data_IF_987925244052
#
_entry.id   IF_987925244052
#
_cell.length_a   1.000
_cell.length_b   1.000
_cell.length_c   1.000
_cell.angle_alpha   90.00
_cell.angle_beta   90.00
_cell.angle_gamma   90.00
#
_symmetry.space_group_name_H-M   'P 1'
#
loop_
_entity.id
_entity.type
_entity.pdbx_description
1 polymer ?
#
# COMPACT_ATOMS: atom_id res chain seq x y z
N UNK A 1 -14.40 -75.46 9.27
CA UNK A 1 -13.49 -76.26 10.48
C UNK A 1 -12.15 -75.27 10.83
N UNK A 2 -11.95 -74.75 11.72
CA UNK A 2 -11.54 -73.68 13.01
C UNK A 2 -9.96 -73.15 11.71
N UNK A 3 -9.76 -72.32 12.06
CA UNK A 3 -9.02 -70.63 12.69
C UNK A 3 -7.46 -70.84 12.33
N UNK A 4 -7.12 -69.53 11.88
CA UNK A 4 -6.14 -69.02 12.34
C UNK A 4 -5.83 -67.94 11.87
N UNK A 5 -6.37 -66.53 12.31
CA UNK A 5 -5.81 -65.40 12.10
C UNK A 5 -4.41 -65.12 12.95
N UNK A 6 -3.60 -64.29 12.18
CA UNK A 6 -2.96 -63.12 13.22
C UNK A 6 -2.38 -62.47 12.56
N UNK A 7 -3.19 -60.80 13.16
CA UNK A 7 -2.86 -59.68 13.54
C UNK A 7 -1.63 -58.97 13.01
N UNK A 8 -2.12 -57.86 12.41
CA UNK A 8 -1.25 -56.54 12.18
C UNK A 8 0.14 -55.93 12.29
N UNK A 9 0.44 -55.54 11.35
CA UNK A 9 1.46 -54.42 11.04
C UNK A 9 1.25 -53.32 10.25
N UNK A 10 0.74 -52.59 10.39
CA UNK A 10 0.46 -50.70 9.50
C UNK A 10 2.07 -50.40 9.79
N UNK A 11 1.86 -50.26 8.37
CA UNK A 11 3.68 -49.41 7.98
C UNK A 11 2.81 -48.34 7.50
N UNK A 12 3.21 -47.21 8.21
CA UNK A 12 3.11 -45.46 7.19
C UNK A 12 4.11 -45.39 7.47
N UNK A 13 4.64 -45.13 5.69
CA UNK A 13 5.22 -44.20 4.91
C UNK A 13 5.04 -43.19 5.47
N UNK A 14 6.11 -42.36 6.14
CA UNK A 14 6.51 -41.08 6.15
C UNK A 14 7.42 -40.52 5.78
N UNK A 15 8.09 -39.74 4.59
CA UNK A 15 9.19 -38.78 4.30
C UNK A 15 10.18 -39.18 3.63
N UNK A 16 10.54 -37.97 2.46
CA UNK A 16 11.44 -37.11 2.54
C UNK A 16 11.66 -36.72 1.28
N UNK A 17 11.16 -35.37 0.90
CA UNK A 17 11.25 -34.58 -0.16
C UNK A 17 12.47 -33.70 0.36
N UNK A 18 13.91 -33.55 -0.11
CA UNK A 18 14.78 -32.97 -0.15
C UNK A 18 14.64 -31.30 -0.67
N UNK A 19 13.75 -30.22 -0.30
CA UNK A 19 13.81 -29.20 -1.43
C UNK A 19 15.15 -28.25 -1.30
N UNK A 20 16.30 -28.49 -2.20
CA UNK A 20 17.49 -27.97 -1.66
C UNK A 20 16.91 -26.54 -2.25
N UNK A 21 16.93 -25.65 -1.67
CA UNK A 21 17.12 -24.08 -1.28
C UNK A 21 18.16 -23.46 -2.13
N UNK A 22 18.56 -23.67 -2.99
CA UNK A 22 19.72 -22.31 -3.91
C UNK A 22 19.47 -20.80 -3.52
N UNK A 23 20.37 -20.24 -2.35
CA UNK A 23 19.96 -19.03 -2.21
C UNK A 23 21.36 -17.90 -2.74
N UNK A 24 20.48 -17.75 -4.25
CA UNK A 24 21.58 -16.61 -4.54
C UNK A 24 20.64 -15.58 -5.46
N UNK A 25 20.39 -14.28 -5.17
CA UNK A 25 19.67 -13.37 -5.55
C UNK A 25 20.11 -11.82 -4.55
N UNK A 26 20.69 -11.32 -4.53
CA UNK A 26 20.59 -10.16 -4.00
C UNK A 26 20.07 -8.97 -4.44
N UNK A 27 18.94 -8.96 -4.25
CA UNK A 27 17.92 -8.16 -4.33
C UNK A 27 17.81 -6.93 -3.29
N UNK A 28 17.77 -5.64 -3.17
CA UNK A 28 17.48 -4.55 -2.51
C UNK A 28 16.60 -5.29 -1.83
N UNK A 29 16.81 -5.23 -0.35
CA UNK A 29 15.43 -6.12 0.66
C UNK A 29 14.21 -5.18 0.49
N UNK A 30 13.58 -5.87 -0.20
CA UNK A 30 11.99 -5.15 -0.66
C UNK A 30 11.43 -5.73 0.90
N UNK A 31 11.31 -4.94 1.59
CA UNK A 31 10.50 -5.28 2.95
C UNK A 31 8.89 -5.05 2.91
N UNK A 32 8.35 -6.07 2.39
CA UNK A 32 6.59 -6.33 2.65
C UNK A 32 5.81 -6.09 4.19
N UNK A 33 5.92 -5.02 4.70
CA UNK A 33 5.37 -4.30 6.07
C UNK A 33 3.91 -4.89 6.11
N UNK A 34 2.93 -4.95 5.27
CA UNK A 34 1.29 -5.40 4.84
C UNK A 34 1.20 -5.66 3.64
N UNK A 35 0.73 -6.52 3.26
CA UNK A 35 0.53 -7.13 1.86
C UNK A 35 -1.21 -5.80 1.38
N UNK A 36 -1.10 -5.31 0.16
CA UNK A 36 -2.05 -4.23 -0.55
C UNK A 36 -3.40 -5.00 -0.16
N UNK A 37 -3.42 -6.11 -0.58
CA UNK A 37 -4.74 -6.92 -0.66
C UNK A 37 -4.99 -7.27 1.02
N UNK A 38 -4.24 -7.15 1.83
CA UNK A 38 -4.91 -7.44 3.36
C UNK A 38 -4.68 -6.08 3.76
N UNK A 39 -4.50 -5.18 3.37
CA UNK A 39 -4.75 -3.11 3.89
C UNK A 39 -6.12 -2.95 3.18
N UNK A 40 -6.42 -3.49 2.02
CA UNK A 40 -7.73 -3.30 1.49
C UNK A 40 -8.71 -3.73 2.59
N UNK A 41 -8.28 -4.97 2.77
CA UNK A 41 -9.19 -6.01 3.10
C UNK A 41 -9.69 -5.28 4.65
N UNK A 42 -8.39 -5.15 5.32
CA UNK A 42 -8.85 -4.27 6.78
C UNK A 42 -9.50 -2.93 6.65
N UNK A 43 -9.49 -2.50 5.22
CA UNK A 43 -9.87 -0.69 4.97
C UNK A 43 -11.24 -0.81 5.43
N UNK A 44 -11.72 -2.26 4.83
CA UNK A 44 -13.20 -2.39 4.70
C UNK A 44 -13.65 -3.53 5.41
N UNK A 45 -12.98 -3.74 6.84
CA UNK A 45 -13.76 -4.68 7.90
C UNK A 45 -13.59 -5.88 6.99
N UNK A 46 -13.03 -6.76 6.54
CA UNK A 46 -12.89 -7.85 5.95
C UNK A 46 -13.88 -7.86 4.75
N UNK A 47 -14.68 -7.19 4.24
CA UNK A 47 -15.67 -7.25 3.26
C UNK A 47 -15.26 -5.95 1.83
N UNK A 48 -14.05 -6.32 1.37
CA UNK A 48 -13.77 -5.68 0.23
C UNK A 48 -14.21 -5.55 -0.95
N UNK A 49 -14.27 -4.39 -0.91
CA UNK A 49 -15.42 -4.20 -2.79
C UNK A 49 -14.67 -4.50 -3.70
N UNK A 50 -15.29 -4.62 -4.69
CA UNK A 50 -14.81 -4.91 -6.29
C UNK A 50 -14.12 -3.80 -6.78
N UNK A 51 -13.01 -4.42 -6.97
CA UNK A 51 -11.88 -2.89 -7.27
C UNK A 51 -12.49 -1.96 -8.39
N UNK A 52 -12.60 -0.87 -8.47
CA UNK A 52 -13.13 -0.24 -9.65
C UNK A 52 -11.76 0.86 -9.86
N UNK A 53 -11.75 1.63 -11.56
CA UNK A 53 -10.58 1.83 -12.12
C UNK A 53 -11.15 3.74 -12.31
N UNK A 54 -10.03 4.77 -11.82
CA UNK A 54 -9.83 6.02 -12.47
C UNK A 54 -9.45 6.38 -13.43
N UNK A 55 -9.93 7.10 -14.46
CA UNK A 55 -8.79 7.15 -15.77
C UNK A 55 -7.97 8.44 -15.81
N UNK A 56 -6.57 8.46 -15.95
CA UNK A 56 -6.10 9.74 -15.77
C UNK A 56 -6.33 10.35 -17.40
N UNK A 57 -7.24 11.31 -17.26
CA UNK A 57 -7.56 12.06 -18.07
C UNK A 57 -6.76 12.81 -18.38
N UNK A 58 -6.65 14.01 -19.91
CA UNK A 58 -5.90 14.83 -20.00
C UNK A 58 -6.20 16.04 -19.17
N UNK A 59 -7.50 16.03 -18.68
CA UNK A 59 -8.15 17.19 -17.39
C UNK A 59 -7.61 16.90 -16.14
N UNK A 60 -7.29 15.70 -15.77
CA UNK A 60 -6.50 15.29 -14.13
C UNK A 60 -5.35 15.63 -14.43
N UNK A 61 -4.67 15.45 -15.35
CA UNK A 61 -2.54 15.13 -15.61
C UNK A 61 -2.43 16.40 -15.11
N UNK A 62 -3.20 17.95 -15.30
CA UNK A 62 -1.82 18.89 -14.54
C UNK A 62 -2.33 19.03 -13.56
N UNK A 63 -3.25 18.36 -12.87
CA UNK A 63 -3.53 18.74 -11.27
C UNK A 63 -2.02 17.54 -10.42
N UNK A 64 -2.34 16.39 -11.32
CA UNK A 64 -1.54 15.39 -10.26
C UNK A 64 -0.29 15.76 -10.49
N UNK A 65 0.38 16.36 -12.12
CA UNK A 65 1.73 16.98 -12.08
C UNK A 65 2.02 17.82 -10.91
N UNK A 66 1.41 18.91 -10.79
CA UNK A 66 1.27 19.87 -9.64
C UNK A 66 1.35 18.89 -8.50
N UNK A 67 0.87 18.06 -7.84
CA UNK A 67 1.14 17.50 -6.68
C UNK A 67 2.43 16.44 -6.90
N UNK A 68 2.76 15.64 -7.88
CA UNK A 68 3.96 15.01 -7.81
C UNK A 68 5.14 15.40 -7.65
N UNK A 69 5.37 16.21 -8.84
CA UNK A 69 6.22 17.51 -9.35
C UNK A 69 6.63 16.97 -10.90
N UNK A 70 6.29 15.83 -11.66
CA UNK A 70 6.19 14.92 -12.18
C UNK A 70 4.63 14.21 -13.19
N UNK A 71 4.89 13.52 -14.34
CA UNK A 71 3.86 12.85 -14.73
C UNK A 71 3.65 12.02 -13.88
N UNK A 72 2.09 11.51 -13.87
CA UNK A 72 1.87 10.03 -13.24
C UNK A 72 2.44 8.69 -14.38
N UNK A 73 2.89 7.78 -14.29
CA UNK A 73 3.44 7.08 -15.12
C UNK A 73 2.15 6.17 -15.57
N UNK A 74 1.15 5.88 -14.84
CA UNK A 74 -0.10 5.00 -15.61
C UNK A 74 -1.41 5.73 -15.96
N UNK A 75 -1.85 4.87 -17.00
CA UNK A 75 -2.92 5.77 -17.45
C UNK A 75 -4.51 5.51 -16.46
N UNK A 76 -4.45 4.59 -15.99
CA UNK A 76 -5.21 4.80 -14.96
C UNK A 76 -5.04 3.87 -13.61
N UNK A 77 -5.67 4.71 -12.61
CA UNK A 77 -5.64 3.78 -11.05
C UNK A 77 -7.04 2.92 -10.23
N UNK A 78 -6.37 1.96 -9.80
CA UNK A 78 -7.13 1.25 -9.59
C UNK A 78 -7.52 1.72 -8.15
N UNK A 79 -8.32 1.62 -7.28
CA UNK A 79 -9.39 1.79 -5.79
C UNK A 79 -10.17 1.10 -5.40
N UNK A 80 -10.73 1.30 -4.37
CA UNK A 80 -11.57 0.91 -3.87
C UNK A 80 -12.44 1.13 -3.27
N UNK A 81 -14.19 1.04 -3.46
CA UNK A 81 -14.96 2.12 -2.83
C UNK A 81 -15.89 1.66 -2.05
N UNK A 82 -16.34 1.98 -0.94
CA UNK A 82 -17.73 1.55 -0.26
C UNK A 82 -18.61 3.08 0.13
N UNK A 83 -19.48 3.74 -0.76
CA UNK A 83 -20.02 4.55 -0.31
C UNK A 83 -19.37 5.92 -0.39
N UNK A 84 -18.66 6.39 0.64
CA UNK A 84 -17.73 7.75 0.62
C UNK A 84 -16.31 7.89 0.91
N UNK A 85 -15.97 5.77 1.59
CA UNK A 85 -14.87 5.69 1.75
C UNK A 85 -14.45 5.04 0.28
N UNK A 86 -13.06 5.71 0.23
CA UNK A 86 -12.08 4.89 -0.81
C UNK A 86 -11.03 5.06 -0.09
N UNK A 87 -10.45 3.46 -0.20
CA UNK A 87 -8.97 2.66 -0.13
C UNK A 87 -8.39 3.02 -2.14
N UNK A 88 -6.79 3.33 -1.46
CA UNK A 88 -6.11 3.47 -2.92
C UNK A 88 -4.66 2.81 -2.32
N UNK A 89 -3.43 2.15 -3.36
CA UNK A 89 -2.34 1.88 -3.20
C UNK A 89 -2.04 2.72 -4.22
N UNK A 90 -0.78 3.44 -3.71
CA UNK A 90 -0.60 4.01 -4.52
C UNK A 90 1.28 4.08 -4.56
N UNK A 91 2.35 4.58 -5.34
CA UNK A 91 3.93 4.78 -5.44
C UNK A 91 4.19 5.78 -5.71
N UNK A 92 5.17 6.23 -4.92
CA UNK A 92 6.27 7.23 -5.34
C UNK A 92 7.93 7.13 -5.48
N UNK A 93 8.54 7.34 -5.87
CA UNK A 93 10.08 7.31 -5.47
C UNK A 93 10.38 7.96 -4.69
N UNK A 94 10.96 7.43 -3.60
CA UNK A 94 11.59 7.60 -2.45
C UNK A 94 13.46 8.30 -2.59
N UNK A 95 14.00 7.75 -2.64
CA UNK A 95 15.39 8.42 -3.31
C UNK A 95 15.94 8.04 -4.84
N UNK A 96 15.46 6.40 -5.06
CA UNK A 96 15.39 5.93 -6.16
C UNK A 96 14.95 4.48 -6.52
N UNK A 97 14.01 4.13 -5.23
CA UNK A 97 13.04 3.13 -5.49
C UNK A 97 11.94 3.59 -4.67
N UNK A 98 10.72 2.60 -5.40
CA UNK A 98 9.38 2.78 -5.29
C UNK A 98 8.67 2.72 -3.33
N UNK A 99 8.00 3.38 -3.05
CA UNK A 99 7.62 3.02 -1.34
C UNK A 99 6.33 2.90 -2.05
N UNK A 100 5.46 2.21 -1.55
CA UNK A 100 3.98 1.45 -2.01
C UNK A 100 3.05 2.06 -0.68
N UNK A 101 2.32 2.58 -0.58
CA UNK A 101 1.82 3.21 0.47
C UNK A 101 -0.14 3.04 0.02
N UNK A 102 -0.41 2.52 1.24
CA UNK A 102 -2.11 2.39 1.62
C UNK A 102 -2.66 3.20 1.94
N UNK A 103 -3.70 4.50 1.43
CA UNK A 103 -4.63 5.22 1.99
C UNK A 103 -5.59 4.98 1.78
N UNK A 104 -6.52 5.61 2.69
CA UNK A 104 -7.83 5.03 3.48
C UNK A 104 -8.18 6.88 2.99
N UNK A 105 -9.22 7.33 2.32
CA UNK A 105 -9.93 8.66 2.58
C UNK A 105 -11.72 7.94 2.76
N UNK A 106 -11.97 9.35 3.97
CA UNK A 106 -13.60 8.68 3.84
C UNK A 106 -13.43 10.99 4.34
N UNK A 107 -15.19 11.22 3.71
CA UNK A 107 -15.13 12.23 4.19
C UNK A 107 -14.31 13.60 3.78
N UNK A 108 -13.19 13.07 2.74
CA UNK A 108 -12.22 14.50 2.47
C UNK A 108 -11.28 13.95 2.87
N UNK A 109 -11.32 13.00 3.78
CA UNK A 109 -10.53 13.19 4.92
C UNK A 109 -9.28 12.16 4.91
N UNK A 110 -8.04 12.10 5.04
CA UNK A 110 -7.39 10.69 5.43
C UNK A 110 -7.97 9.90 6.67
N UNK A 111 -8.17 9.44 6.38
CA UNK A 111 -8.42 8.37 7.55
C UNK A 111 -7.56 7.17 8.22
N UNK A 112 -6.70 6.88 6.83
CA UNK A 112 -5.72 5.74 7.64
C UNK A 112 -4.62 6.04 6.40
N UNK A 113 -3.64 6.33 6.45
CA UNK A 113 -2.05 6.04 5.87
C UNK A 113 -0.97 4.75 6.56
N UNK A 114 -0.38 4.12 5.65
CA UNK A 114 0.70 2.86 5.87
C UNK A 114 1.39 2.81 4.72
N UNK A 115 2.59 2.39 4.97
CA UNK A 115 3.59 1.75 3.84
C UNK A 115 3.42 0.78 4.14
N UNK A 116 3.50 -0.18 2.39
CA UNK A 116 2.94 -1.42 2.58
C UNK A 116 4.14 -2.51 2.39
N UNK A 117 4.96 -1.55 1.37
CA UNK A 117 6.31 -2.17 0.56
C UNK A 117 7.54 -0.93 0.57
N UNK A 118 8.40 -1.41 1.21
CA UNK A 118 9.37 -0.36 1.34
C UNK A 118 10.94 -0.54 1.06
N UNK A 119 11.66 -0.48 -0.23
CA UNK A 119 12.81 -1.04 -1.21
C UNK A 119 14.22 -0.58 -0.81
N UNK A 120 14.38 -0.05 0.25
CA UNK A 120 15.67 1.33 -0.08
C UNK A 120 16.16 0.94 1.78
N UNK A 121 17.12 1.18 1.73
CA UNK A 121 17.99 0.94 3.10
C UNK A 121 18.23 2.22 4.19
N UNK A 122 17.68 3.30 3.88
CA UNK A 122 17.32 4.52 4.39
C UNK A 122 15.87 5.43 4.49
N UNK A 123 15.42 5.27 5.72
CA UNK A 123 14.27 6.54 5.42
C UNK A 123 12.90 5.68 5.91
N UNK A 124 13.20 4.38 5.82
CA UNK A 124 12.11 3.60 6.21
C UNK A 124 11.41 3.86 7.82
N UNK A 125 12.32 5.12 8.47
CA UNK A 125 11.23 5.21 9.37
C UNK A 125 9.70 6.20 9.54
N UNK A 126 9.54 5.94 8.35
CA UNK A 126 8.01 6.69 7.87
C UNK A 126 7.13 6.28 7.53
N UNK A 127 7.61 4.32 8.07
CA UNK A 127 6.43 3.13 7.71
C UNK A 127 5.77 3.43 9.56
N UNK A 128 6.62 3.88 10.45
CA UNK A 128 6.51 4.47 11.98
C UNK A 128 4.70 4.94 12.14
N UNK A 129 4.25 4.09 12.90
CA UNK A 129 2.77 4.74 13.51
C UNK A 129 2.92 7.00 14.06
N UNK A 130 3.88 6.43 14.61
CA UNK A 130 3.97 8.45 15.16
C UNK A 130 4.47 9.20 13.55
N UNK A 131 5.00 8.31 12.42
CA UNK A 131 4.60 9.33 11.40
C UNK A 131 3.56 9.48 10.49
N UNK A 132 2.96 8.21 10.70
CA UNK A 132 2.02 8.10 9.30
C UNK A 132 0.81 8.74 9.92
N UNK A 133 0.35 8.53 11.67
CA UNK A 133 -0.41 8.98 12.02
C UNK A 133 -1.04 10.44 12.19
N UNK A 134 0.16 11.16 11.70
CA UNK A 134 0.18 12.70 10.99
C UNK A 134 -0.80 13.03 10.08
N UNK A 135 -0.98 12.05 8.89
CA UNK A 135 -1.78 12.14 8.02
C UNK A 135 -3.40 12.11 8.62
N UNK A 136 -3.79 11.38 9.84
CA UNK A 136 -4.92 11.49 10.04
C UNK A 136 -5.74 12.82 9.90
N UNK A 137 -6.93 12.96 9.66
CA UNK A 137 -7.66 13.84 9.54
C UNK A 137 -7.09 14.95 8.28
N UNK A 138 -5.81 14.58 8.06
CA UNK A 138 -5.70 15.62 6.65
C UNK A 138 -6.42 15.90 5.31
N UNK A 139 -6.63 17.09 5.45
CA UNK A 139 -7.76 17.50 3.92
C UNK A 139 -6.62 18.22 2.54
N UNK A 140 -7.16 17.89 2.01
CA UNK A 140 -6.43 18.71 0.37
C UNK A 140 -7.54 20.24 0.42
N UNK A 141 -6.83 21.17 0.24
CA UNK A 141 -6.99 22.47 -0.02
C UNK A 141 -7.28 22.76 -1.09
N UNK A 142 -7.85 24.12 -1.34
CA UNK A 142 -8.26 24.56 -3.15
C UNK A 142 -6.46 24.67 -3.83
N UNK A 143 -5.79 25.16 -2.93
CA UNK A 143 -4.40 25.11 -3.73
C UNK A 143 -3.66 23.57 -3.81
N UNK A 144 -4.18 22.55 -3.65
CA UNK A 144 -3.55 20.79 -3.54
C UNK A 144 -2.60 21.28 -2.85
N UNK A 145 -2.85 21.53 -1.50
CA UNK A 145 -1.64 21.41 -0.24
C UNK A 145 -2.24 20.85 1.05
N UNK A 146 -1.76 20.04 2.08
CA UNK A 146 -2.63 19.58 3.08
C UNK A 146 -2.45 21.01 3.75
N UNK A 147 -4.27 20.66 4.04
CA UNK A 147 -4.37 21.81 5.49
C UNK A 147 -3.85 21.94 6.58
N UNK A 148 -3.00 20.90 7.14
CA UNK A 148 -1.73 20.98 8.23
C UNK A 148 -0.52 20.65 8.04
N UNK A 149 0.31 20.63 8.93
CA UNK A 149 1.74 20.24 8.62
C UNK A 149 1.86 18.69 9.01
N UNK A 150 3.06 18.72 8.29
CA UNK A 150 3.44 17.00 8.79
C UNK A 150 5.19 17.19 9.09
N UNK A 151 5.47 16.66 9.85
CA UNK A 151 6.76 16.90 10.46
C UNK A 151 7.50 16.07 9.40
N UNK A 152 8.75 16.21 9.37
CA UNK A 152 9.57 15.50 9.16
C UNK A 152 10.46 14.36 9.77
N UNK A 153 11.48 13.43 9.24
CA UNK A 153 12.11 12.99 10.40
C UNK A 153 13.57 13.18 9.23
N UNK A 154 14.37 13.02 10.60
CA UNK A 154 16.04 13.54 10.27
C UNK A 154 16.36 12.16 9.00
N UNK A 155 17.16 12.15 8.17
CA UNK A 155 17.67 11.52 7.55
C UNK A 155 16.80 10.80 6.31
N UNK A 156 15.20 11.20 6.57
CA UNK A 156 14.35 10.55 5.88
C UNK A 156 13.69 11.63 4.69
N UNK A 157 14.05 12.77 4.31
CA UNK A 157 13.40 13.85 3.87
C UNK A 157 12.82 13.26 2.62
N UNK A 158 13.06 12.08 1.92
CA UNK A 158 12.97 12.13 0.49
C UNK A 158 11.63 10.91 1.16
N UNK A 159 11.86 10.46 1.55
CA UNK A 159 10.47 9.30 1.73
C UNK A 159 9.81 10.65 2.19
N UNK A 160 9.68 10.76 3.42
CA UNK A 160 8.47 11.74 3.84
C UNK A 160 7.99 12.88 2.93
N UNK A 161 9.04 13.68 1.84
CA UNK A 161 8.30 14.04 0.35
C UNK A 161 7.04 13.00 -0.18
N UNK A 162 7.64 12.20 -0.24
CA UNK A 162 7.02 10.70 -1.24
C UNK A 162 5.66 10.76 -0.73
N UNK A 163 5.45 10.30 0.94
CA UNK A 163 4.09 10.24 1.38
C UNK A 163 3.36 11.44 1.33
N UNK A 164 3.86 12.67 1.65
CA UNK A 164 2.95 13.80 1.27
C UNK A 164 2.61 14.10 0.04
N UNK A 165 3.37 13.94 -0.83
CA UNK A 165 2.90 13.73 -2.40
C UNK A 165 1.54 12.69 -2.81
N UNK A 166 2.42 11.22 -1.63
CA UNK A 166 0.99 10.40 -2.02
C UNK A 166 -0.39 10.77 -1.20
N UNK A 167 -0.31 11.16 -0.14
CA UNK A 167 -1.64 11.59 0.48
C UNK A 167 -2.49 12.83 -0.01
N UNK A 168 -1.40 13.80 -0.85
CA UNK A 168 -2.29 14.77 -1.69
C UNK A 168 -3.47 14.37 -2.78
N UNK A 169 -2.06 13.30 -3.72
CA UNK A 169 -2.64 12.48 -4.63
C UNK A 169 -4.60 11.77 -4.28
N UNK A 170 -4.12 11.10 -3.28
CA UNK A 170 -5.48 10.34 -2.51
C UNK A 170 -6.25 11.38 -2.48
N UNK A 171 -6.35 12.16 -1.70
CA UNK A 171 -7.57 13.41 -1.21
C UNK A 171 -7.55 13.71 -3.04
N UNK A 172 -7.33 14.21 -3.48
CA UNK A 172 -7.21 14.51 -5.27
C UNK A 172 -8.01 13.52 -5.86
N UNK A 173 -7.33 11.96 -5.92
CA UNK A 173 -8.22 10.95 -6.28
C UNK A 173 -9.62 10.81 -5.75
N UNK A 174 -9.53 10.63 -4.69
CA UNK A 174 -11.14 10.86 -4.37
C UNK A 174 -11.81 11.82 -4.64
N UNK A 175 -11.93 12.92 -4.17
CA UNK A 175 -12.66 14.08 -5.27
C UNK A 175 -13.04 13.35 -6.89
N UNK A 176 -12.09 13.04 -7.50
CA UNK A 176 -12.61 12.49 -8.97
C UNK A 176 -13.40 11.01 -8.64
N UNK A 177 -13.42 10.18 -7.72
CA UNK A 177 -13.78 9.24 -7.45
C UNK A 177 -15.27 9.16 -7.12
N UNK A 178 -15.72 10.35 -6.49
CA UNK A 178 -16.88 10.56 -5.83
C UNK A 178 -17.58 11.52 -6.79
N UNK A 179 -17.01 11.84 -8.11
CA UNK A 179 -18.08 12.76 -8.71
C UNK A 179 -18.47 12.07 -9.92
#
# INVERSE_FOLDING_TARGET
MNLNTPRLTSLALAAAMAFAYSTFGDTPDEEVYLAPESFVAESFDGASPKPSVLWITNELKPDIQKILGHDYPALRVRYWKDKERTAWILEEIGKVKPITVGIVVEDGRITRLKVLIYRESHGWEVKHSFFTNQFTDAELTEKLRLNKNIDGISGATLSVNALKRLGRLALFLHQQALR
#
